data_IF_794416113684
#
_entry.id   IF_794416113684
#
_cell.length_a   1.000
_cell.length_b   1.000
_cell.length_c   1.000
_cell.angle_alpha   90.00
_cell.angle_beta   90.00
_cell.angle_gamma   90.00
#
_symmetry.space_group_name_H-M   'P 1'
#
loop_
_entity.id
_entity.type
_entity.pdbx_description
1 polymer ?
#
# COMPACT_ATOMS: atom_id res chain seq x y z
N UNK A 1 55.37 -59.00 44.81
CA UNK A 1 56.06 -59.84 43.11
C UNK A 1 54.95 -60.38 42.78
N UNK A 2 54.97 -58.60 41.73
CA UNK A 2 53.28 -58.46 40.51
C UNK A 2 53.67 -58.51 39.68
N UNK A 3 53.34 -59.65 39.05
CA UNK A 3 53.60 -60.01 37.68
C UNK A 3 51.91 -58.90 36.94
N UNK A 4 52.62 -58.08 36.45
CA UNK A 4 51.58 -57.43 35.29
C UNK A 4 51.55 -58.20 33.97
N UNK A 5 50.35 -58.35 33.53
CA UNK A 5 49.82 -59.54 32.49
C UNK A 5 49.53 -59.00 31.29
N UNK A 6 50.25 -58.51 30.43
CA UNK A 6 50.34 -57.59 29.08
C UNK A 6 49.52 -58.38 27.83
N UNK A 7 47.85 -58.77 28.19
CA UNK A 7 47.46 -59.02 27.81
C UNK A 7 46.34 -58.71 27.41
N UNK A 8 45.61 -57.52 27.72
CA UNK A 8 44.52 -57.03 27.31
C UNK A 8 44.64 -55.54 26.41
N UNK A 9 45.30 -55.39 25.57
CA UNK A 9 45.63 -54.38 24.49
C UNK A 9 44.48 -54.58 23.41
N UNK A 10 43.01 -54.81 23.51
CA UNK A 10 41.95 -54.69 22.93
C UNK A 10 41.51 -53.62 22.56
N UNK A 11 41.68 -52.82 21.21
CA UNK A 11 41.28 -51.82 20.89
C UNK A 11 39.49 -51.76 20.94
N UNK A 12 39.75 -50.58 21.72
CA UNK A 12 38.58 -49.52 21.83
C UNK A 12 38.92 -48.86 20.06
N UNK A 13 37.99 -49.44 19.19
CA UNK A 13 37.64 -48.69 18.11
C UNK A 13 37.06 -47.18 18.58
N UNK A 14 37.63 -45.85 18.35
CA UNK A 14 36.88 -45.17 18.90
C UNK A 14 36.06 -45.06 17.21
N UNK A 15 34.87 -44.89 17.53
CA UNK A 15 33.98 -44.50 16.73
C UNK A 15 34.00 -42.74 16.90
N UNK A 16 34.75 -42.29 15.92
CA UNK A 16 34.68 -41.16 15.45
C UNK A 16 33.04 -40.60 15.16
N UNK A 17 32.13 -40.51 15.63
CA UNK A 17 31.03 -39.61 15.36
C UNK A 17 31.50 -38.45 14.24
N UNK A 18 31.12 -38.63 13.41
CA UNK A 18 31.32 -37.19 12.42
C UNK A 18 29.31 -36.46 12.96
N UNK A 19 30.10 -35.55 13.61
CA UNK A 19 28.73 -34.77 13.21
C UNK A 19 28.86 -33.93 11.85
N UNK A 20 28.47 -34.74 10.97
CA UNK A 20 28.33 -33.45 10.14
C UNK A 20 27.62 -32.07 10.29
N UNK A 21 28.21 -31.19 10.59
CA UNK A 21 27.61 -29.91 10.23
C UNK A 21 27.13 -29.76 9.08
N UNK A 22 25.82 -30.13 8.93
CA UNK A 22 25.32 -28.89 7.26
C UNK A 22 24.85 -28.04 8.07
N UNK A 23 25.60 -27.06 7.71
CA UNK A 23 25.76 -26.02 7.20
C UNK A 23 24.50 -25.54 6.76
N UNK A 24 23.05 -25.52 7.14
CA UNK A 24 21.53 -24.99 6.29
C UNK A 24 22.09 -23.53 5.73
N UNK A 25 22.61 -23.58 4.73
CA UNK A 25 22.73 -21.64 4.46
C UNK A 25 21.08 -21.51 4.28
N UNK A 26 20.59 -20.90 5.40
CA UNK A 26 19.28 -19.98 5.85
C UNK A 26 19.25 -19.42 4.44
N UNK A 27 18.99 -19.58 3.11
CA UNK A 27 18.92 -18.36 2.32
C UNK A 27 17.74 -17.60 2.55
N UNK A 28 18.03 -16.77 3.29
CA UNK A 28 17.15 -15.05 3.56
C UNK A 28 16.81 -14.93 2.22
N UNK A 29 15.70 -15.32 1.92
CA UNK A 29 14.76 -15.00 0.73
C UNK A 29 14.59 -13.52 0.99
N UNK A 30 15.41 -12.61 0.87
CA UNK A 30 15.22 -11.04 1.19
C UNK A 30 13.88 -10.94 -0.33
N UNK A 31 12.91 -11.34 0.36
CA UNK A 31 11.68 -10.24 -0.39
C UNK A 31 11.80 -9.61 -0.40
N UNK A 32 12.67 -8.97 -2.00
CA UNK A 32 12.27 -7.64 -2.56
C UNK A 32 11.47 -6.93 -2.33
N UNK A 33 11.04 -5.90 -1.69
CA UNK A 33 9.57 -5.39 -1.28
C UNK A 33 9.19 -5.07 -2.78
N UNK A 34 8.37 -5.56 -3.51
CA UNK A 34 7.92 -5.40 -5.06
C UNK A 34 7.17 -3.99 -4.66
N UNK A 35 7.91 -2.77 -5.11
CA UNK A 35 7.20 -1.43 -4.59
C UNK A 35 5.63 -1.08 -5.51
N UNK A 36 4.60 -2.15 -4.89
CA UNK A 36 3.83 -1.85 -5.92
C UNK A 36 2.60 -3.07 -4.83
N UNK A 37 1.46 -2.92 -4.82
CA UNK A 37 0.32 -3.56 -4.79
C UNK A 37 0.61 -4.81 -6.01
N UNK A 38 0.31 -6.00 -5.65
CA UNK A 38 0.80 -7.21 -6.59
C UNK A 38 -0.20 -6.96 -7.63
N UNK A 39 -0.64 -7.43 -8.87
CA UNK A 39 -1.37 -7.53 -9.80
C UNK A 39 -2.03 -8.64 -9.47
N UNK A 40 -3.43 -8.58 -9.86
CA UNK A 40 -4.13 -9.65 -9.97
C UNK A 40 -4.65 -10.18 -8.22
N UNK A 41 -3.90 -9.88 -7.44
CA UNK A 41 -4.66 -9.83 -6.24
C UNK A 41 -5.90 -9.06 -5.34
N UNK A 42 -6.34 -9.09 -4.80
CA UNK A 42 -7.37 -8.40 -3.72
C UNK A 42 -6.66 -7.38 -3.23
N UNK A 43 -6.93 -6.34 -3.47
CA UNK A 43 -6.83 -5.03 -3.22
C UNK A 43 -7.31 -5.10 -1.65
N UNK A 44 -6.35 -4.02 -0.75
CA UNK A 44 -6.61 -4.16 0.51
C UNK A 44 -7.63 -3.52 0.53
N UNK A 45 -8.78 -3.55 1.92
CA UNK A 45 -9.98 -3.22 2.23
C UNK A 45 -9.42 -1.99 3.45
N UNK A 46 -10.36 -0.99 3.25
CA UNK A 46 -10.01 0.37 4.08
C UNK A 46 -10.94 0.73 4.24
N UNK A 47 -11.29 1.85 5.25
CA UNK A 47 -12.27 2.72 6.00
C UNK A 47 -11.86 4.36 6.02
N UNK A 48 -12.21 5.00 5.03
CA UNK A 48 -11.59 6.59 5.20
C UNK A 48 -12.92 6.86 5.62
N UNK A 49 -12.69 8.41 5.99
CA UNK A 49 -13.74 9.34 6.54
C UNK A 49 -13.91 10.25 4.76
N UNK A 50 -14.84 10.26 4.00
CA UNK A 50 -14.91 11.33 3.35
C UNK A 50 -14.88 12.91 3.71
N UNK A 51 -15.10 14.03 2.70
CA UNK A 51 -14.96 15.36 3.07
C UNK A 51 -16.35 15.98 3.31
N UNK A 52 -18.10 15.00 3.58
CA UNK A 52 -18.67 15.37 4.61
C UNK A 52 -18.72 14.53 5.66
N UNK A 53 -17.89 14.03 6.06
CA UNK A 53 -17.47 13.62 7.34
C UNK A 53 -18.34 11.75 7.50
N UNK A 54 -18.80 11.45 6.20
CA UNK A 54 -19.10 9.97 6.36
C UNK A 54 -18.02 9.08 6.10
N UNK A 55 -18.08 7.98 6.76
CA UNK A 55 -17.17 6.63 6.63
C UNK A 55 -16.96 5.76 5.22
N UNK A 56 -15.96 5.76 4.34
CA UNK A 56 -16.67 4.81 3.18
C UNK A 56 -15.21 3.92 3.14
N UNK A 57 -16.14 2.92 2.82
CA UNK A 57 -14.72 1.42 3.15
C UNK A 57 -15.04 1.08 1.49
N UNK A 58 -13.89 0.68 0.71
CA UNK A 58 -13.73 -0.27 -0.12
C UNK A 58 -14.80 -1.42 -0.76
N UNK A 59 -15.12 -2.00 0.68
CA UNK A 59 -16.32 -3.12 0.37
C UNK A 59 -17.08 -2.78 0.39
N UNK A 60 -17.56 -1.65 0.30
CA UNK A 60 -18.94 -0.91 -0.20
C UNK A 60 -19.35 -0.57 -1.77
N UNK A 61 -18.69 -0.45 -2.18
CA UNK A 61 -18.28 -1.12 -3.63
C UNK A 61 -18.18 -2.34 -4.38
N UNK A 62 -18.42 -3.54 -3.78
CA UNK A 62 -18.41 -4.61 -4.03
C UNK A 62 -18.74 -5.19 -5.40
N UNK A 63 -17.94 -5.68 -6.04
CA UNK A 63 -18.48 -6.03 -7.60
C UNK A 63 -18.47 -4.94 -8.56
N UNK A 64 -17.98 -4.10 -8.37
CA UNK A 64 -17.52 -2.53 -9.16
C UNK A 64 -15.98 -2.40 -9.45
N UNK A 65 -16.03 -1.86 -10.77
CA UNK A 65 -14.50 -1.24 -10.80
C UNK A 65 -14.31 0.62 -10.40
N UNK A 66 -13.25 0.40 -9.34
CA UNK A 66 -13.01 1.11 -8.64
C UNK A 66 -11.39 1.54 -8.96
N UNK A 67 -11.81 3.21 -9.31
CA UNK A 67 -10.38 4.03 -9.71
C UNK A 67 -9.98 4.79 -7.81
N UNK A 68 -8.90 4.68 -7.24
CA UNK A 68 -8.12 5.56 -6.23
C UNK A 68 -7.60 6.58 -7.15
N UNK A 69 -7.86 8.54 -7.02
CA UNK A 69 -6.71 8.91 -7.62
C UNK A 69 -6.62 10.04 -6.38
N UNK A 70 -4.65 9.78 -6.11
CA UNK A 70 -4.43 10.66 -5.10
C UNK A 70 -4.07 12.32 -5.71
N UNK A 71 -4.87 13.24 -5.21
CA UNK A 71 -4.51 14.66 -5.56
C UNK A 71 -3.96 15.31 -4.42
N UNK A 72 -3.23 16.49 -4.79
CA UNK A 72 -3.13 17.51 -4.11
C UNK A 72 -3.39 18.90 -4.61
N UNK A 73 -3.92 19.98 -4.07
CA UNK A 73 -4.65 20.90 -4.59
C UNK A 73 -2.90 22.16 -5.57
N UNK A 74 -2.08 21.77 -4.23
CA UNK A 74 -0.99 22.48 -4.85
C UNK A 74 0.39 21.97 -5.39
N UNK A 75 -0.02 21.41 -6.03
CA UNK A 75 1.10 20.31 -6.93
C UNK A 75 0.44 20.99 -8.68
N UNK A 76 1.32 21.38 -8.58
CA UNK A 76 1.67 21.96 -10.39
C UNK A 76 0.99 20.98 -11.38
N UNK A 77 1.31 19.51 -11.23
CA UNK A 77 1.62 18.33 -11.95
C UNK A 77 -0.25 17.96 -12.01
N UNK A 78 -0.94 18.19 -10.47
CA UNK A 78 -2.13 18.15 -10.70
C UNK A 78 -3.06 18.62 -11.30
N UNK A 79 -2.59 20.45 -10.69
CA UNK A 79 -3.45 21.34 -11.08
C UNK A 79 -3.13 21.49 -12.89
N UNK A 80 -2.40 21.28 -13.76
CA UNK A 80 -2.43 20.69 -14.81
C UNK A 80 -3.49 20.19 -15.45
N UNK A 81 -3.92 19.21 -15.16
CA UNK A 81 -4.69 18.23 -15.20
C UNK A 81 -6.35 18.77 -14.93
N UNK A 82 -6.78 19.67 -13.77
CA UNK A 82 -8.14 20.03 -13.34
C UNK A 82 -7.76 21.67 -14.09
N UNK A 83 -6.88 21.78 -14.51
CA UNK A 83 -6.91 23.58 -15.17
C UNK A 83 -7.45 23.91 -16.15
N UNK A 84 -8.27 23.50 -16.88
CA UNK A 84 -9.44 23.74 -18.19
C UNK A 84 -10.22 23.11 -18.33
N UNK A 85 -11.41 24.03 -18.42
CA UNK A 85 -12.55 22.69 -18.72
C UNK A 85 -12.60 22.79 -20.29
N UNK A 86 -12.90 21.51 -20.27
CA UNK A 86 -12.85 20.63 -19.40
C UNK A 86 -11.49 20.26 -19.61
N UNK A 87 -11.28 19.89 -18.40
CA UNK A 87 -10.23 19.12 -17.68
C UNK A 87 -9.61 17.94 -18.52
N UNK A 88 -8.67 17.20 -18.26
CA UNK A 88 -9.04 15.75 -18.87
C UNK A 88 -9.06 15.01 -17.84
N UNK A 89 -9.12 15.36 -16.45
CA UNK A 89 -9.81 14.27 -14.77
C UNK A 89 -10.76 14.70 -15.14
N UNK A 90 -12.02 16.12 -15.26
CA UNK A 90 -13.17 15.73 -15.27
C UNK A 90 -13.68 14.66 -16.13
N UNK A 91 -13.49 15.14 -17.46
CA UNK A 91 -13.61 14.30 -18.51
C UNK A 91 -13.70 12.80 -18.09
N UNK A 92 -12.28 12.72 -17.32
CA UNK A 92 -12.28 10.93 -16.89
C UNK A 92 -13.11 10.53 -15.81
N UNK A 93 -13.64 11.42 -15.08
CA UNK A 93 -14.48 11.11 -13.85
C UNK A 93 -15.86 10.96 -14.44
N UNK A 94 -16.39 11.92 -14.93
CA UNK A 94 -18.00 11.79 -15.88
C UNK A 94 -17.79 10.41 -16.89
N UNK A 95 -16.79 10.04 -17.67
CA UNK A 95 -16.91 8.67 -18.37
C UNK A 95 -17.13 7.32 -17.15
N UNK A 96 -15.99 7.69 -15.96
CA UNK A 96 -16.15 6.63 -15.34
C UNK A 96 -17.92 6.26 -14.12
N UNK A 97 -17.94 7.80 -14.49
CA UNK A 97 -19.45 7.26 -13.31
C UNK A 97 -20.72 6.67 -14.68
N UNK A 98 -20.37 7.22 -15.80
CA UNK A 98 -21.18 7.09 -16.86
C UNK A 98 -21.37 5.35 -16.97
N UNK A 99 -19.92 4.97 -16.76
CA UNK A 99 -19.46 3.25 -16.91
C UNK A 99 -20.19 2.28 -15.51
N UNK A 100 -20.60 3.11 -14.66
CA UNK A 100 -20.57 2.90 -13.50
C UNK A 100 -19.77 2.54 -12.28
N UNK A 101 -18.10 2.68 -12.92
CA UNK A 101 -16.95 2.88 -11.98
C UNK A 101 -17.11 3.83 -11.38
N UNK A 102 -16.76 3.60 -9.92
CA UNK A 102 -16.54 4.57 -8.53
C UNK A 102 -15.45 5.32 -8.88
N UNK A 103 -14.84 6.23 -8.97
CA UNK A 103 -14.24 7.18 -8.54
C UNK A 103 -13.38 8.00 -7.39
N UNK A 104 -12.81 7.66 -6.56
CA UNK A 104 -12.55 8.31 -5.43
C UNK A 104 -11.16 8.50 -5.37
N UNK A 105 -11.02 10.09 -4.91
CA UNK A 105 -10.40 10.96 -5.25
C UNK A 105 -10.01 11.26 -3.66
N UNK A 106 -8.10 10.83 -3.33
CA UNK A 106 -7.60 10.71 -1.96
C UNK A 106 -6.74 12.03 -1.50
N UNK A 107 -6.90 12.34 -0.41
CA UNK A 107 -6.06 13.58 -0.33
C UNK A 107 -5.25 13.08 0.96
N UNK A 108 -4.04 12.64 1.05
CA UNK A 108 -2.87 11.83 1.81
C UNK A 108 -2.09 13.47 2.21
N UNK A 109 -2.43 14.37 2.61
CA UNK A 109 -1.07 15.83 3.22
C UNK A 109 -1.52 15.78 4.55
N UNK A 110 -0.64 15.52 5.64
CA UNK A 110 -0.77 16.42 7.12
C UNK A 110 -0.75 17.28 7.38
N UNK A 111 -1.68 17.73 8.29
CA UNK A 111 -1.39 19.10 8.86
C UNK A 111 -0.52 20.49 9.06
N UNK A 112 -0.95 21.20 8.27
CA UNK A 112 0.47 21.90 8.34
C UNK A 112 1.75 22.09 6.70
N UNK A 113 1.15 20.65 6.20
CA UNK A 113 1.78 20.73 4.70
C UNK A 113 0.93 21.04 3.10
N UNK A 114 1.78 21.02 2.35
CA UNK A 114 1.04 21.62 0.82
C UNK A 114 0.20 20.67 0.60
N UNK A 115 -1.19 21.02 0.63
CA UNK A 115 -2.16 20.35 -0.05
C UNK A 115 -2.96 19.47 1.10
N UNK A 116 -2.93 20.05 2.37
CA UNK A 116 -3.81 19.51 3.57
C UNK A 116 -4.95 20.80 3.18
N UNK A 117 -6.21 19.80 3.38
CA UNK A 117 -7.63 20.75 3.64
C UNK A 117 -8.21 20.03 4.52
N UNK A 118 -9.44 20.65 4.98
CA UNK A 118 -10.24 20.60 5.41
C UNK A 118 -11.34 19.45 4.55
N UNK A 119 -12.47 19.04 4.55
CA UNK A 119 -13.61 18.57 4.09
C UNK A 119 -14.30 19.66 3.53
N UNK A 120 -14.60 20.99 3.77
CA UNK A 120 -15.38 22.27 3.53
C UNK A 120 -14.79 22.38 2.18
N UNK A 121 -13.13 22.65 2.75
CA UNK A 121 -11.85 22.99 1.54
C UNK A 121 -11.97 22.42 0.55
N UNK A 122 -12.06 21.31 0.65
CA UNK A 122 -11.83 19.93 -0.38
C UNK A 122 -13.21 19.52 -1.21
N UNK A 123 -14.50 20.08 -0.86
CA UNK A 123 -15.84 20.04 -1.40
C UNK A 123 -15.84 21.42 -2.23
N UNK A 124 -15.09 22.51 -1.51
CA UNK A 124 -15.00 24.16 -2.56
C UNK A 124 -14.05 23.73 -3.99
N UNK A 125 -12.83 23.10 -3.12
CA UNK A 125 -12.08 22.72 -4.68
C UNK A 125 -12.84 21.83 -5.61
N UNK A 126 -13.28 20.89 -5.31
CA UNK A 126 -13.82 20.11 -5.98
C UNK A 126 -15.28 20.90 -7.23
N UNK A 127 -15.74 21.65 -6.64
CA UNK A 127 -16.95 22.52 -7.10
C UNK A 127 -16.32 23.39 -8.13
N UNK A 128 -15.42 23.96 -7.54
CA UNK A 128 -14.63 25.36 -8.45
C UNK A 128 -13.40 24.56 -9.51
N UNK A 129 -13.47 23.27 -9.80
CA UNK A 129 -12.62 23.00 -11.03
C UNK A 129 -13.39 21.92 -11.38
N UNK A 130 -15.10 21.58 -11.60
CA UNK A 130 -15.95 20.77 -12.11
C UNK A 130 -15.71 19.23 -11.81
N UNK A 131 -15.19 18.79 -10.84
CA UNK A 131 -14.60 17.67 -10.31
C UNK A 131 -15.73 17.01 -10.40
N UNK A 132 -15.90 15.63 -10.47
CA UNK A 132 -17.30 14.91 -10.12
C UNK A 132 -16.78 13.63 -9.67
N UNK A 133 -16.24 13.35 -8.65
CA UNK A 133 -15.45 11.79 -8.19
C UNK A 133 -16.75 11.42 -7.25
N UNK A 134 -16.89 10.02 -6.99
CA UNK A 134 -18.17 9.71 -6.12
C UNK A 134 -17.67 9.88 -4.41
N UNK A 135 -16.66 10.07 -4.25
CA UNK A 135 -16.11 10.38 -2.78
C UNK A 135 -14.81 11.46 -2.81
N UNK A 136 -14.37 12.33 -2.33
CA UNK A 136 -13.05 12.91 -1.54
C UNK A 136 -12.73 12.07 -0.46
N UNK A 137 -11.65 11.15 -0.19
CA UNK A 137 -11.61 10.85 0.55
C UNK A 137 -10.56 11.93 1.46
N UNK A 138 -10.44 11.99 3.21
CA UNK A 138 -9.39 12.79 3.93
C UNK A 138 -8.70 11.48 4.22
N UNK A 139 -7.62 11.62 4.18
CA UNK A 139 -6.18 10.70 4.41
C UNK A 139 -5.00 11.51 5.33
N UNK A 140 -4.90 11.98 6.59
CA UNK A 140 -4.54 13.70 6.79
C UNK A 140 -3.12 12.54 7.50
N UNK A 141 -3.27 11.55 8.38
CA UNK A 141 -2.10 11.02 8.62
C UNK A 141 -1.57 10.15 7.93
N UNK A 142 -1.68 9.93 6.08
CA UNK A 142 -1.70 8.95 5.32
C UNK A 142 -1.60 7.13 5.48
N UNK A 143 -2.90 6.79 6.24
CA UNK A 143 -2.71 5.56 6.20
C UNK A 143 -3.27 4.91 4.78
N UNK A 144 -4.32 5.46 4.50
CA UNK A 144 -4.41 4.78 3.22
C UNK A 144 -3.73 5.04 1.90
N UNK A 145 -2.73 6.25 1.99
CA UNK A 145 -1.66 6.52 1.29
C UNK A 145 -0.41 5.12 1.20
N UNK A 146 -0.33 4.86 2.71
CA UNK A 146 0.41 4.04 2.76
C UNK A 146 0.47 2.35 2.57
N UNK A 147 -0.80 2.17 2.97
CA UNK A 147 -1.55 0.84 2.28
C UNK A 147 -1.20 0.46 1.39
N UNK A 148 -1.69 1.18 -0.28
CA UNK A 148 -1.51 1.76 -1.61
C UNK A 148 0.04 2.05 -1.74
N UNK A 149 0.53 2.33 -1.28
CA UNK A 149 2.35 2.36 -0.98
C UNK A 149 1.95 3.46 -2.26
N UNK A 150 1.05 5.08 -2.27
CA UNK A 150 0.91 6.07 -3.43
C UNK A 150 1.93 6.79 -2.93
N UNK A 151 2.57 7.14 -3.64
CA UNK A 151 3.94 7.80 -4.00
C UNK A 151 3.44 8.83 -4.48
N UNK A 152 4.11 10.65 -3.44
CA UNK A 152 3.34 11.70 -4.02
C UNK A 152 5.40 12.62 -3.85
#
# INVERSE_FOLDING_TARGET
MITINRRNLSLAAGMAAAVALTAGALIASTAQADSGLPIGRPAPDFTAMDSNGDPVSLSDFAGRTVVLEWTNEGCPFVRKHYAQPPGNMQGLQADADADGTVWLTVISSAPGKQGHVDGAAANQWAEEHDASPAHVLLDPDGTLGRLYQAKT
#
